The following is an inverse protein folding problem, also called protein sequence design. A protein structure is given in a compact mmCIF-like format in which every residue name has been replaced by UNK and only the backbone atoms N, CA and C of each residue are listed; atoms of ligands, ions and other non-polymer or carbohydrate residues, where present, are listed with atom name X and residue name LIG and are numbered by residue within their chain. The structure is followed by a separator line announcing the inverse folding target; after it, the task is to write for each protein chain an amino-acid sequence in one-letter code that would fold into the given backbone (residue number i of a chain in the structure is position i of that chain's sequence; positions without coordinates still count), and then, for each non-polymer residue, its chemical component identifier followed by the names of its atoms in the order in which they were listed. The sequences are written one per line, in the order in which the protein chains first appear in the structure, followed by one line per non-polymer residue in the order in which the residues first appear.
data_IF_076591476510
#
_entry.id   IF_076591476510
#
_cell.length_a   1.000
_cell.length_b   1.000
_cell.length_c   1.000
_cell.angle_alpha   90.00
_cell.angle_beta   90.00
_cell.angle_gamma   90.00
#
_symmetry.space_group_name_H-M   'P 1'
#
loop_
_entity.id
_entity.type
_entity.pdbx_description
1 polymer ?
#
# COMPACT_ATOMS: atom_id res chain seq x y z
N UNK A 1 13.03 18.52 -44.05
CA UNK A 1 12.33 17.94 -43.00
C UNK A 1 11.24 19.51 -42.42
N UNK A 2 10.40 19.99 -42.36
CA UNK A 2 9.73 21.29 -42.07
C UNK A 2 9.30 21.36 -40.65
N UNK A 3 10.19 22.42 -40.20
CA UNK A 3 9.80 22.73 -38.76
C UNK A 3 8.11 22.54 -38.42
N UNK A 4 7.54 22.84 -39.20
CA UNK A 4 5.92 21.60 -38.36
C UNK A 4 6.41 20.59 -38.00
N UNK A 5 6.86 19.83 -38.76
CA UNK A 5 6.82 18.08 -38.74
C UNK A 5 7.47 18.09 -37.20
N UNK A 6 8.46 18.87 -36.71
CA UNK A 6 9.21 18.27 -35.46
C UNK A 6 8.15 18.94 -34.89
N UNK A 7 7.66 19.94 -34.91
CA UNK A 7 6.57 20.45 -33.82
C UNK A 7 5.41 19.81 -33.39
N UNK A 8 5.00 18.82 -34.39
CA UNK A 8 4.03 18.09 -34.71
C UNK A 8 4.76 16.60 -33.73
N UNK A 9 5.78 16.07 -33.84
CA UNK A 9 6.65 14.69 -33.53
C UNK A 9 6.10 15.17 -31.84
N UNK A 10 7.35 16.38 -31.58
CA UNK A 10 7.71 17.15 -30.18
C UNK A 10 6.45 16.93 -29.30
N UNK A 11 4.95 17.28 -30.27
CA UNK A 11 3.88 17.74 -29.38
C UNK A 11 3.03 16.13 -28.92
N UNK A 12 3.67 15.30 -29.81
CA UNK A 12 2.84 13.95 -29.61
C UNK A 12 4.10 12.74 -28.95
N UNK A 13 5.01 13.64 -28.69
CA UNK A 13 5.80 13.08 -27.84
C UNK A 13 5.25 13.19 -26.32
N UNK A 14 5.30 14.90 -26.25
CA UNK A 14 4.91 15.23 -24.78
C UNK A 14 3.76 14.82 -23.92
N UNK A 15 2.32 14.61 -25.22
CA UNK A 15 1.35 14.23 -24.66
C UNK A 15 1.36 12.49 -24.26
N UNK A 16 2.40 11.70 -24.95
CA UNK A 16 2.36 10.41 -24.58
C UNK A 16 3.22 10.59 -23.39
N UNK A 17 3.98 11.15 -23.01
CA UNK A 17 4.77 11.05 -21.90
C UNK A 17 3.78 11.75 -20.46
N UNK A 18 2.81 12.79 -21.36
CA UNK A 18 1.99 13.15 -20.15
C UNK A 18 0.85 12.13 -19.93
N UNK A 19 0.57 11.38 -20.68
CA UNK A 19 -0.31 10.28 -20.34
C UNK A 19 0.65 9.04 -19.61
N UNK A 20 1.66 8.97 -19.68
CA UNK A 20 2.43 7.90 -19.26
C UNK A 20 2.59 8.30 -17.72
N UNK A 21 2.80 9.24 -17.53
CA UNK A 21 3.32 10.12 -16.27
C UNK A 21 1.86 10.12 -15.34
N UNK A 22 1.03 10.50 -15.89
CA UNK A 22 -0.95 10.29 -15.23
C UNK A 22 -0.94 8.97 -14.96
N UNK A 23 -1.01 8.31 -15.73
CA UNK A 23 -0.93 6.58 -15.53
C UNK A 23 -0.01 6.03 -14.31
N UNK A 24 1.20 6.08 -14.40
CA UNK A 24 2.53 6.16 -13.38
C UNK A 24 1.47 6.53 -11.51
N UNK A 25 1.37 7.85 -11.89
CA UNK A 25 0.79 8.88 -10.93
C UNK A 25 -0.47 7.98 -10.16
N UNK A 26 -1.37 7.44 -11.00
CA UNK A 26 -3.01 7.16 -10.68
C UNK A 26 -2.72 5.52 -9.97
N UNK A 27 -1.63 4.76 -10.50
CA UNK A 27 -1.25 3.52 -9.77
C UNK A 27 -0.60 3.48 -8.94
N UNK A 28 -0.05 4.69 -8.16
CA UNK A 28 1.10 4.92 -7.40
C UNK A 28 -0.26 5.25 -6.25
N UNK A 29 -0.84 6.55 -6.27
CA UNK A 29 -2.21 6.46 -6.14
C UNK A 29 -2.78 5.68 -5.12
N UNK A 30 -3.37 4.93 -6.18
CA UNK A 30 -4.28 3.74 -5.60
C UNK A 30 -3.52 2.88 -4.74
N UNK A 31 -2.05 2.38 -4.72
CA UNK A 31 -1.08 1.35 -4.00
C UNK A 31 -1.17 2.21 -2.62
N UNK A 32 -0.87 3.39 -2.44
CA UNK A 32 -0.71 4.51 -1.14
C UNK A 32 -2.09 4.25 -0.22
N UNK A 33 -3.46 3.94 -1.28
CA UNK A 33 -4.85 3.90 -0.61
C UNK A 33 -4.98 2.37 -0.09
N UNK A 34 -4.56 1.89 -0.52
CA UNK A 34 -4.70 0.47 -0.26
C UNK A 34 -3.85 0.19 1.23
N UNK A 35 -2.60 0.60 1.03
CA UNK A 35 -1.75 0.74 2.04
C UNK A 35 -2.64 1.55 3.20
N UNK A 36 -2.91 2.56 3.00
CA UNK A 36 -3.76 3.04 4.01
C UNK A 36 -4.76 2.62 4.78
N UNK A 37 -5.13 1.68 3.92
CA UNK A 37 -6.66 0.68 4.29
C UNK A 37 -6.17 -0.33 5.28
N UNK A 38 -5.24 -0.50 4.43
CA UNK A 38 -4.55 -2.40 5.67
C UNK A 38 -4.11 -1.86 6.80
N UNK A 39 -3.38 -0.67 7.03
CA UNK A 39 -2.87 -0.08 8.22
C UNK A 39 -3.77 0.57 9.49
N UNK A 40 -5.16 1.04 8.58
CA UNK A 40 -6.54 1.12 9.46
C UNK A 40 -7.18 -0.24 9.95
N UNK A 41 -7.45 -1.16 9.06
CA UNK A 41 -7.97 -2.37 9.67
C UNK A 41 -6.95 -3.03 10.40
N UNK A 42 -5.12 -3.31 10.53
CA UNK A 42 -4.45 -3.71 11.43
C UNK A 42 -4.40 -3.11 12.99
N UNK A 43 -4.76 -1.39 12.88
CA UNK A 43 -5.30 -0.85 13.90
C UNK A 43 -6.18 -1.28 14.75
N UNK A 44 -7.62 -1.78 13.42
CA UNK A 44 -8.80 -2.31 14.39
C UNK A 44 -8.09 -3.30 14.85
N UNK A 45 -7.68 -4.55 14.73
CA UNK A 45 -7.57 -5.86 14.86
C UNK A 45 -6.65 -5.87 15.94
N UNK A 46 -5.61 -4.97 16.32
CA UNK A 46 -5.06 -4.39 17.28
C UNK A 46 -5.83 -4.23 18.61
N UNK A 47 -6.91 -3.12 18.58
CA UNK A 47 -8.17 -3.26 19.45
C UNK A 47 -8.77 -4.05 19.63
N UNK A 48 -9.12 -4.83 18.75
CA UNK A 48 -9.89 -5.96 18.99
C UNK A 48 -9.63 -6.94 20.05
N UNK A 49 -7.77 -7.20 19.93
CA UNK A 49 -6.64 -7.76 20.73
C UNK A 49 -6.40 -7.03 22.53
N UNK A 50 -6.61 -6.30 21.83
CA UNK A 50 -6.48 -5.06 23.09
C UNK A 50 -7.67 -5.34 24.29
N UNK A 51 -8.53 -5.25 23.75
CA UNK A 51 -10.21 -5.53 24.38
C UNK A 51 -9.95 -7.26 25.06
N UNK A 52 -10.03 -8.10 24.10
CA UNK A 52 -9.72 -9.92 24.43
C UNK A 52 -8.71 -9.79 25.61
N UNK A 53 -7.83 -9.22 25.61
CA UNK A 53 -6.86 -9.04 26.90
C UNK A 53 -6.95 -8.47 27.84
N UNK A 54 -7.81 -7.56 27.86
CA UNK A 54 -8.42 -6.81 29.17
C UNK A 54 -9.58 -7.26 29.69
N UNK A 55 -10.46 -7.93 28.68
CA UNK A 55 -11.18 -8.89 29.13
C UNK A 55 -11.20 -9.96 29.98
N UNK A 56 -10.08 -10.59 29.38
CA UNK A 56 -9.32 -11.61 30.19
C UNK A 56 -8.63 -11.50 31.75
N UNK A 57 -7.81 -10.51 31.45
CA UNK A 57 -7.27 -9.94 32.94
C UNK A 57 -8.73 -9.54 34.04
N UNK A 58 -9.60 -8.56 33.42
CA UNK A 58 -10.38 -8.46 34.36
C UNK A 58 -11.07 -9.09 34.95
N UNK A 59 -11.69 -10.43 33.95
CA UNK A 59 -12.38 -11.65 34.95
C UNK A 59 -11.75 -12.61 35.34
N UNK A 60 -10.25 -12.82 35.32
CA UNK A 60 -9.20 -13.66 35.50
C UNK A 60 -9.50 -15.21 35.69
N UNK A 61 -9.63 -15.02 33.61
CA UNK A 61 -10.35 -16.10 32.87
C UNK A 61 -8.70 -16.44 32.59
N UNK A 62 -8.94 -17.91 32.29
CA UNK A 62 -7.85 -18.41 31.45
C UNK A 62 -7.36 -17.98 30.59
N UNK A 63 -5.60 -18.32 30.00
CA UNK A 63 -4.69 -17.21 29.50
C UNK A 63 -5.39 -16.75 28.35
N UNK A 64 -5.27 -15.59 27.49
CA UNK A 64 -5.82 -15.04 26.71
C UNK A 64 -5.28 -15.69 25.03
N UNK A 65 -3.71 -16.02 25.55
CA UNK A 65 -3.25 -16.22 24.10
C UNK A 65 -3.71 -17.96 23.65
N UNK A 66 -4.56 -18.30 24.73
CA UNK A 66 -5.31 -19.26 23.92
C UNK A 66 -6.35 -19.33 23.50
N UNK A 67 -7.27 -18.54 23.72
CA UNK A 67 -8.24 -17.62 22.46
C UNK A 67 -7.74 -18.21 21.16
N UNK A 68 -9.04 -19.31 20.67
CA UNK A 68 -8.98 -19.18 19.14
C UNK A 68 -9.20 -17.75 18.49
N UNK A 69 -10.24 -17.27 19.49
CA UNK A 69 -10.41 -15.76 18.52
C UNK A 69 -9.04 -15.02 18.52
N UNK A 70 -8.61 -14.60 19.66
CA UNK A 70 -7.18 -13.90 19.71
C UNK A 70 -5.89 -14.70 18.93
N UNK A 71 -6.08 -15.88 18.96
CA UNK A 71 -5.38 -16.72 17.67
C UNK A 71 -5.25 -15.99 15.86
N UNK A 72 -7.27 -16.36 16.22
CA UNK A 72 -7.34 -15.96 14.68
C UNK A 72 -6.80 -14.19 14.05
N UNK A 73 -7.41 -13.17 15.11
CA UNK A 73 -6.39 -12.07 15.08
C UNK A 73 -5.27 -11.75 14.71
N UNK A 74 -4.61 -12.44 15.50
CA UNK A 74 -2.88 -12.53 15.29
C UNK A 74 -2.63 -12.85 13.76
N UNK A 75 -3.21 -13.88 13.19
CA UNK A 75 -3.15 -14.98 11.83
C UNK A 75 -3.93 -13.92 10.91
N UNK A 76 -4.67 -12.99 11.19
CA UNK A 76 -5.12 -11.58 10.22
C UNK A 76 -4.19 -10.51 10.09
N UNK A 77 -3.49 -9.95 11.20
CA UNK A 77 -2.36 -9.34 11.28
C UNK A 77 -1.24 -9.28 10.59
N UNK A 78 -1.01 -10.64 10.45
CA UNK A 78 0.18 -11.49 9.79
C UNK A 78 0.27 -10.87 8.64
N UNK A 79 -1.26 -11.34 7.89
CA UNK A 79 -1.88 -11.67 6.22
C UNK A 79 -1.65 -9.74 5.91
N UNK A 80 -1.95 -9.06 7.23
CA UNK A 80 -1.91 -7.86 6.57
C UNK A 80 -0.37 -6.83 6.32
N UNK A 81 0.57 -7.66 7.16
CA UNK A 81 2.16 -7.22 7.01
C UNK A 81 2.80 -7.97 5.92
N UNK A 82 2.22 -9.12 5.42
CA UNK A 82 2.28 -9.38 4.27
C UNK A 82 1.80 -8.84 2.74
N UNK A 83 0.70 -8.25 2.72
CA UNK A 83 0.37 -7.71 1.65
C UNK A 83 0.79 -6.01 1.78
N UNK A 84 1.12 -5.85 2.90
CA UNK A 84 1.81 -3.91 3.21
C UNK A 84 3.18 -3.98 2.63
N UNK A 85 3.77 -5.77 2.59
CA UNK A 85 5.20 -5.47 2.20
C UNK A 85 4.83 -5.73 0.84
N UNK A 86 4.64 -6.59 0.35
CA UNK A 86 4.02 -7.19 -0.57
C UNK A 86 3.74 -5.63 -1.89
N UNK A 87 3.23 -4.57 -1.35
CA UNK A 87 2.72 -3.39 -1.64
C UNK A 87 3.83 -2.32 -1.72
N UNK A 88 4.40 -2.41 -0.86
CA UNK A 88 5.99 -1.67 -0.50
C UNK A 88 6.95 -1.63 -1.51
N UNK A 89 7.11 -3.06 -1.75
CA UNK A 89 7.84 -3.48 -2.86
C UNK A 89 7.20 -3.11 -4.15
N UNK A 90 5.99 -3.24 -4.77
CA UNK A 90 5.31 -2.44 -5.63
C UNK A 90 5.63 -1.37 -5.76
N UNK A 91 5.53 -0.13 -4.94
CA UNK A 91 5.76 1.17 -4.92
C UNK A 91 7.27 1.30 -5.35
N UNK A 92 8.10 1.01 -4.69
CA UNK A 92 9.44 0.92 -4.47
C UNK A 92 9.94 0.55 -6.53
N UNK A 93 9.14 -0.95 -7.08
CA UNK A 93 9.06 -1.01 -8.46
C UNK A 93 8.94 0.11 -9.08
N UNK A 94 7.49 0.57 -8.92
CA UNK A 94 7.58 2.07 -9.67
C UNK A 94 8.57 3.17 -9.46
N UNK A 95 8.54 3.90 -8.32
CA UNK A 95 9.90 4.61 -8.29
C UNK A 95 11.31 4.30 -9.11
N UNK A 96 11.48 2.86 -8.99
CA UNK A 96 12.60 3.19 -9.58
C UNK A 96 12.43 2.95 -11.28
N UNK A 97 11.48 2.87 -11.67
CA UNK A 97 11.52 3.40 -13.19
C UNK A 97 11.25 4.80 -13.41
N UNK A 98 11.98 5.40 -13.00
CA UNK A 98 12.21 6.95 -13.05
C UNK A 98 13.30 7.08 -13.53
N UNK A 99 13.41 7.70 -14.92
CA UNK A 99 14.81 7.88 -15.60
C UNK A 99 15.26 8.82 -15.00
N UNK A 100 16.55 8.84 -14.00
CA UNK A 100 17.04 9.49 -13.50
C UNK A 100 17.60 10.94 -14.65
N UNK A 101 16.77 11.52 -14.66
CA UNK A 101 17.78 12.90 -15.47
C UNK A 101 18.62 13.41 -15.04
N UNK A 102 19.85 13.39 -16.09
CA UNK A 102 21.08 13.47 -15.48
C UNK A 102 21.36 14.94 -15.20
N UNK A 103 21.37 15.55 -13.93
CA UNK A 103 22.17 16.97 -14.05
C UNK A 103 23.22 17.25 -14.74
#
# INVERSE_FOLDING_TARGET
MNFLDSVNEELKKAVEEGWAALKESAQSGRLRLKLHNLNREAEKRFREIGGIVYESERLHREDPLKSPELQRLVAEIRQIEAETEALREELKKLKGKEPSVPK
#
